data_IF_422869413689
#
_entry.id   IF_422869413689
#
_cell.length_a   1.000
_cell.length_b   1.000
_cell.length_c   1.000
_cell.angle_alpha   90.00
_cell.angle_beta   90.00
_cell.angle_gamma   90.00
#
_symmetry.space_group_name_H-M   'P 1'
#
loop_
_entity.id
_entity.type
_entity.pdbx_description
1 polymer ?
#
# COMPACT_ATOMS: atom_id res chain seq x y z
N UNK A 1 8.41 3.51 -24.84
CA UNK A 1 9.53 4.75 -24.22
C UNK A 1 8.32 5.44 -23.36
N UNK A 2 7.39 5.57 -23.52
CA UNK A 2 5.94 5.83 -22.89
C UNK A 2 5.81 5.00 -21.43
N UNK A 3 5.67 3.97 -21.40
CA UNK A 3 5.75 2.65 -20.22
C UNK A 3 6.36 2.99 -19.38
N UNK A 4 8.27 3.20 -20.20
CA UNK A 4 9.34 3.61 -19.21
C UNK A 4 9.17 4.79 -18.42
N UNK A 5 8.28 6.12 -18.92
CA UNK A 5 8.43 7.07 -18.06
C UNK A 5 6.95 7.29 -17.13
N UNK A 6 5.92 6.23 -17.16
CA UNK A 6 4.89 5.67 -16.36
C UNK A 6 5.54 5.30 -15.15
N UNK A 7 6.57 4.04 -15.36
CA UNK A 7 7.27 3.16 -14.50
C UNK A 7 7.88 3.85 -13.55
N UNK A 8 9.09 4.95 -13.97
CA UNK A 8 9.87 5.75 -13.49
C UNK A 8 9.00 6.72 -12.37
N UNK A 9 7.53 7.43 -12.83
CA UNK A 9 6.81 8.57 -11.91
C UNK A 9 6.40 7.41 -11.18
N UNK A 10 5.86 6.38 -10.96
CA UNK A 10 5.06 5.55 -10.01
C UNK A 10 6.21 5.07 -9.01
N UNK A 11 7.66 4.85 -9.44
CA UNK A 11 8.83 4.82 -8.29
C UNK A 11 9.15 5.86 -7.83
N UNK A 12 9.35 6.70 -8.38
CA UNK A 12 9.35 7.85 -7.08
C UNK A 12 8.27 8.63 -6.19
N UNK A 13 6.71 8.42 -6.34
CA UNK A 13 6.13 8.05 -5.65
C UNK A 13 5.82 6.97 -4.41
N UNK A 14 6.54 6.14 -4.84
CA UNK A 14 6.39 4.88 -3.86
C UNK A 14 7.12 5.55 -2.78
N UNK A 15 8.48 5.90 -2.96
CA UNK A 15 9.32 6.37 -1.95
C UNK A 15 9.53 7.93 -1.31
N UNK A 16 8.55 8.64 -1.78
CA UNK A 16 8.16 9.50 -1.11
C UNK A 16 6.97 8.88 -0.10
N UNK A 17 5.90 7.93 -0.79
CA UNK A 17 5.22 7.49 0.47
C UNK A 17 5.47 6.93 1.34
N UNK A 18 7.04 5.97 1.16
CA UNK A 18 7.86 5.40 2.26
C UNK A 18 8.19 6.17 3.22
N UNK A 19 8.36 7.63 2.42
CA UNK A 19 9.55 8.75 3.69
C UNK A 19 7.95 9.33 4.29
N UNK A 20 7.09 9.70 3.93
CA UNK A 20 5.48 10.16 4.91
C UNK A 20 5.08 8.82 5.54
N UNK A 21 4.93 7.87 5.46
CA UNK A 21 4.94 6.51 6.30
C UNK A 21 5.65 6.26 7.38
N UNK A 22 6.84 6.59 7.32
CA UNK A 22 8.11 6.70 8.47
C UNK A 22 8.25 7.90 9.39
N UNK A 23 7.31 8.93 8.67
CA UNK A 23 7.05 10.27 9.74
C UNK A 23 5.90 10.26 10.68
N UNK A 24 4.73 9.48 10.03
CA UNK A 24 3.83 9.33 10.98
C UNK A 24 3.40 8.04 12.32
N UNK A 25 4.56 7.13 12.47
CA UNK A 25 4.52 6.27 13.47
C UNK A 25 4.61 6.96 14.85
N UNK A 26 4.49 7.71 15.25
CA UNK A 26 4.01 8.14 16.47
C UNK A 26 3.54 8.83 17.48
N UNK A 27 2.10 7.85 17.44
CA UNK A 27 1.25 8.71 18.56
C UNK A 27 -0.01 7.25 18.55
N UNK A 28 -0.31 6.95 19.95
CA UNK A 28 -1.51 6.33 20.60
C UNK A 28 -1.73 4.57 19.97
N UNK A 29 -1.09 4.14 21.07
CA UNK A 29 -1.86 2.32 21.31
C UNK A 29 -3.50 2.71 22.05
N UNK A 30 -4.30 2.32 21.71
CA UNK A 30 -5.17 1.97 21.92
C UNK A 30 -5.79 0.93 21.87
N UNK A 31 -6.25 -0.54 22.65
CA UNK A 31 -6.77 -1.37 22.80
C UNK A 31 -8.13 -2.06 21.66
N UNK A 32 -8.08 -2.22 20.98
CA UNK A 32 -9.68 -2.87 20.37
C UNK A 32 -9.35 -4.49 20.47
N UNK A 33 -10.62 -4.87 21.07
CA UNK A 33 -11.15 -6.14 21.13
C UNK A 33 -11.49 -7.03 20.07
N UNK A 34 -10.74 -8.04 19.75
CA UNK A 34 -11.53 -9.13 18.73
C UNK A 34 -12.88 -9.25 18.99
N UNK A 35 -14.03 -8.74 17.94
CA UNK A 35 -15.04 -9.41 18.08
C UNK A 35 -14.88 -10.95 17.24
N UNK A 36 -15.37 -12.06 18.47
CA UNK A 36 -15.76 -13.62 17.51
C UNK A 36 -17.54 -13.31 17.61
N UNK A 37 -17.54 -13.72 16.12
CA UNK A 37 -19.29 -13.90 15.77
C UNK A 37 -19.69 -14.81 16.76
N UNK A 38 -21.15 -14.84 17.77
CA UNK A 38 -21.85 -15.67 18.26
C UNK A 38 -22.33 -16.69 17.59
N UNK A 39 -22.95 -18.18 17.55
CA UNK A 39 -23.64 -18.87 17.34
C UNK A 39 -24.10 -19.45 18.62
N UNK A 40 -25.43 -19.29 18.45
CA UNK A 40 -26.48 -20.06 19.82
C UNK A 40 -26.42 -21.72 20.36
N UNK A 41 -26.70 -21.54 21.67
CA UNK A 41 -27.47 -22.45 22.41
C UNK A 41 -28.74 -22.94 22.57
N UNK A 42 -29.19 -24.24 22.25
CA UNK A 42 -30.67 -24.79 23.12
C UNK A 42 -31.11 -25.25 22.65
N UNK A 43 -31.39 -26.55 22.74
CA UNK A 43 -32.47 -27.19 23.66
C UNK A 43 -31.93 -28.87 24.47
N UNK A 44 -32.37 -28.75 25.60
CA UNK A 44 -32.60 -30.17 26.34
C UNK A 44 -33.75 -31.19 26.05
N UNK A 45 -33.19 -32.28 26.28
CA UNK A 45 -33.72 -33.41 27.21
C UNK A 45 -35.18 -34.07 26.20
N UNK A 46 -35.83 -35.46 26.45
CA UNK A 46 -35.51 -36.65 27.32
C UNK A 46 -35.35 -37.99 26.40
N UNK A 47 -34.32 -39.00 26.43
CA UNK A 47 -34.70 -40.34 27.15
C UNK A 47 -35.68 -41.22 26.99
N UNK A 48 -34.93 -42.38 26.63
CA UNK A 48 -36.00 -43.95 26.49
C UNK A 48 -34.63 -44.69 25.99
N UNK A 49 -34.59 -46.03 26.53
CA UNK A 49 -33.99 -47.00 26.94
C UNK A 49 -34.14 -47.72 25.86
N UNK A 50 -32.88 -48.40 25.43
CA UNK A 50 -33.34 -49.81 25.12
C UNK A 50 -31.79 -50.04 24.79
N UNK A 51 -31.29 -51.32 25.68
CA UNK A 51 -30.07 -51.92 25.50
C UNK A 51 -30.49 -53.38 24.43
N UNK A 52 -29.24 -53.78 24.28
CA UNK A 52 -28.69 -55.41 24.09
C UNK A 52 -27.68 -55.06 22.49
N UNK A 53 -27.14 -56.46 22.27
CA UNK A 53 -26.49 -57.12 23.76
C UNK A 53 -24.85 -57.39 22.72
N UNK A 54 -24.17 -57.56 23.94
CA UNK A 54 -22.23 -58.09 23.31
C UNK A 54 -22.32 -59.77 23.36
N UNK A 55 -21.81 -60.27 22.54
CA UNK A 55 -21.86 -61.89 22.55
C UNK A 55 -20.25 -62.10 21.89
N UNK A 56 -19.13 -61.97 22.50
CA UNK A 56 -18.70 -63.36 23.01
C UNK A 56 -18.32 -64.40 21.86
N UNK A 57 -17.14 -64.12 21.92
CA UNK A 57 -16.00 -64.93 21.57
C UNK A 57 -15.80 -66.50 22.04
N UNK A 58 -15.71 -67.40 21.16
CA UNK A 58 -15.18 -68.66 22.23
C UNK A 58 -14.53 -69.35 20.88
N UNK A 59 -12.84 -69.57 21.54
CA UNK A 59 -12.40 -70.56 20.57
C UNK A 59 -12.09 -71.91 21.14
N UNK A 60 -12.47 -72.55 20.42
CA UNK A 60 -12.04 -74.14 20.23
C UNK A 60 -11.13 -74.46 19.20
N UNK A 61 -9.96 -74.58 19.51
CA UNK A 61 -8.85 -75.45 18.73
C UNK A 61 -9.14 -77.41 19.30
N UNK A 62 -8.96 -77.82 18.20
CA UNK A 62 -8.62 -79.33 18.53
C UNK A 62 -7.79 -80.32 17.03
N UNK A 63 -6.57 -80.45 17.43
CA UNK A 63 -5.29 -80.78 16.95
C UNK A 63 -5.37 -82.16 16.55
N UNK A 64 -5.18 -82.77 15.07
CA UNK A 64 -4.74 -83.66 14.64
C UNK A 64 -4.24 -83.49 13.01
N UNK A 65 -2.60 -84.16 13.59
CA UNK A 65 -1.45 -84.05 12.51
C UNK A 65 -1.13 -85.13 11.93
N UNK A 66 -0.63 -85.31 11.15
CA UNK A 66 -0.71 -85.64 9.48
C UNK A 66 0.11 -86.94 8.85
N UNK A 67 0.00 -87.36 8.15
CA UNK A 67 1.37 -88.23 6.95
C UNK A 67 0.34 -88.88 5.23
N UNK A 68 1.13 -88.50 4.49
CA UNK A 68 1.55 -89.03 3.52
C UNK A 68 1.93 -87.66 2.54
N UNK A 69 3.48 -88.55 2.24
CA UNK A 69 4.77 -88.19 0.63
C UNK A 69 3.99 -87.75 -0.77
N UNK A 70 4.67 -87.15 -1.35
CA UNK A 70 4.03 -85.89 -2.77
C UNK A 70 4.86 -87.12 -3.57
N UNK A 71 4.19 -87.34 -4.78
CA UNK A 71 4.87 -88.04 -6.23
C UNK A 71 4.41 -86.75 -7.54
N UNK A 72 5.63 -86.64 -7.81
CA UNK A 72 5.82 -86.11 -9.24
C UNK A 72 5.32 -85.29 -9.80
N UNK A 73 6.26 -83.93 -10.14
CA UNK A 73 6.17 -83.55 -11.26
C UNK A 73 5.44 -83.67 -12.72
N UNK A 74 5.01 -82.35 -13.19
CA UNK A 74 5.23 -81.68 -14.74
C UNK A 74 4.76 -80.25 -14.34
N UNK A 75 5.90 -79.50 -14.97
CA UNK A 75 5.78 -78.06 -14.46
C UNK A 75 4.91 -77.12 -15.20
N UNK A 76 4.15 -76.00 -14.54
CA UNK A 76 3.69 -74.52 -15.22
C UNK A 76 3.96 -73.48 -14.08
N UNK A 77 4.61 -72.91 -14.84
CA UNK A 77 5.42 -71.05 -14.67
C UNK A 77 4.62 -71.19 -13.09
N UNK A 78 5.18 -70.48 -12.55
CA UNK A 78 4.88 -69.63 -11.12
C UNK A 78 4.00 -68.15 -11.67
N UNK A 79 3.24 -68.12 -11.45
CA UNK A 79 2.42 -66.92 -11.64
C UNK A 79 2.29 -66.45 -9.48
N UNK A 80 3.03 -65.30 -10.23
CA UNK A 80 2.77 -64.61 -9.08
C UNK A 80 2.31 -64.10 -8.05
N UNK A 81 1.36 -64.75 -6.83
CA UNK A 81 0.13 -64.67 -6.63
C UNK A 81 -0.70 -63.18 -5.76
N UNK A 82 -1.00 -62.97 -7.19
CA UNK A 82 -2.50 -61.83 -7.16
C UNK A 82 -3.64 -62.36 -6.70
N UNK A 83 -3.80 -61.97 -5.30
CA UNK A 83 -5.75 -62.20 -4.88
C UNK A 83 -6.72 -61.75 -5.95
N UNK A 84 -6.79 -63.12 -6.13
CA UNK A 84 -8.00 -62.68 -7.74
C UNK A 84 -9.27 -62.55 -6.74
N UNK A 85 -9.78 -61.64 -6.91
CA UNK A 85 -11.32 -61.61 -6.21
C UNK A 85 -12.30 -62.33 -7.46
N UNK A 86 -12.49 -63.49 -6.54
CA UNK A 86 -13.82 -63.94 -7.53
C UNK A 86 -15.09 -63.06 -7.30
N UNK A 87 -15.32 -62.26 -8.41
CA UNK A 87 -16.85 -62.05 -8.37
C UNK A 87 -17.86 -63.05 -8.99
N UNK A 88 -18.62 -62.91 -8.66
CA UNK A 88 -19.40 -64.19 -8.90
C UNK A 88 -19.88 -63.70 -10.36
N UNK A 89 -20.08 -64.67 -11.52
CA UNK A 89 -19.83 -64.61 -12.35
C UNK A 89 -21.39 -63.94 -13.64
N UNK A 90 -22.76 -63.89 -12.41
CA UNK A 90 -23.54 -63.29 -12.64
C UNK A 90 -23.41 -61.81 -12.60
N UNK A 91 -23.13 -60.91 -12.19
CA UNK A 91 -22.76 -59.75 -11.75
C UNK A 91 -21.23 -59.45 -12.84
N UNK A 92 -20.92 -60.21 -13.58
CA UNK A 92 -19.83 -59.95 -14.43
C UNK A 92 -20.51 -59.85 -16.08
N UNK A 93 -21.96 -60.42 -16.07
CA UNK A 93 -22.70 -60.45 -17.59
C UNK A 93 -23.00 -58.80 -17.78
N UNK A 94 -23.19 -58.08 -16.87
CA UNK A 94 -23.52 -56.46 -17.52
C UNK A 94 -22.70 -55.73 -17.34
N UNK A 95 -21.31 -56.84 -17.47
CA UNK A 95 -20.25 -55.43 -17.49
C UNK A 95 -19.98 -54.93 -18.83
N UNK A 96 -20.01 -53.47 -19.27
CA UNK A 96 -19.39 -53.10 -20.29
C UNK A 96 -18.54 -52.77 -21.21
N UNK A 97 -17.91 -52.92 -22.28
CA UNK A 97 -16.25 -52.60 -22.77
C UNK A 97 -16.37 -51.49 -22.35
N UNK A 98 -14.81 -51.12 -22.30
CA UNK A 98 -14.17 -49.66 -22.02
C UNK A 98 -15.09 -48.62 -23.00
N UNK A 99 -15.96 -47.66 -23.14
CA UNK A 99 -16.21 -46.57 -24.10
C UNK A 99 -15.22 -46.02 -24.48
N UNK A 100 -15.53 -45.52 -25.84
CA UNK A 100 -14.42 -45.28 -26.82
C UNK A 100 -14.14 -43.87 -26.28
N UNK A 101 -14.76 -42.93 -25.28
CA UNK A 101 -14.06 -41.84 -24.85
C UNK A 101 -13.01 -42.19 -24.18
N UNK A 102 -13.26 -42.61 -23.11
CA UNK A 102 -12.14 -43.19 -22.01
C UNK A 102 -11.13 -43.84 -22.59
N UNK A 103 -11.20 -44.22 -23.92
CA UNK A 103 -9.73 -45.05 -24.35
C UNK A 103 -9.08 -43.86 -25.18
N UNK A 104 -9.69 -42.88 -25.84
CA UNK A 104 -9.29 -41.87 -26.39
C UNK A 104 -8.53 -41.07 -25.60
N UNK A 105 -9.25 -40.45 -24.07
CA UNK A 105 -8.58 -39.97 -23.10
C UNK A 105 -7.58 -40.55 -22.94
N UNK A 106 -6.98 -41.56 -22.51
CA UNK A 106 -5.93 -42.69 -21.95
C UNK A 106 -5.34 -42.74 -23.10
N UNK A 107 -5.47 -43.18 -24.51
CA UNK A 107 -4.42 -42.85 -25.49
C UNK A 107 -4.02 -41.57 -25.09
N UNK A 108 -4.42 -40.33 -25.19
CA UNK A 108 -3.94 -38.88 -25.04
C UNK A 108 -3.12 -38.75 -23.94
N UNK A 109 -3.16 -39.41 -23.21
CA UNK A 109 -2.71 -39.27 -21.35
C UNK A 109 -1.59 -39.90 -21.95
N UNK A 110 -1.66 -41.53 -22.38
CA UNK A 110 -0.47 -42.10 -22.55
C UNK A 110 0.85 -41.20 -23.74
N UNK A 111 0.20 -40.84 -24.53
CA UNK A 111 0.86 -40.13 -25.90
C UNK A 111 1.95 -38.57 -24.86
N UNK A 112 0.99 -38.11 -24.29
CA UNK A 112 1.15 -36.66 -22.95
C UNK A 112 2.42 -37.19 -22.25
N UNK A 113 2.73 -38.41 -21.95
CA UNK A 113 4.19 -38.99 -20.87
C UNK A 113 4.50 -39.49 -21.89
N UNK A 114 4.35 -40.18 -22.91
CA UNK A 114 5.38 -40.74 -23.67
C UNK A 114 6.43 -39.31 -24.25
N UNK A 115 5.46 -38.57 -25.19
CA UNK A 115 6.21 -37.13 -25.39
C UNK A 115 6.92 -36.53 -24.04
N UNK A 116 6.67 -36.36 -23.24
CA UNK A 116 7.21 -35.49 -21.67
C UNK A 116 8.55 -36.23 -21.14
N UNK A 117 8.56 -37.68 -21.49
CA UNK A 117 9.33 -38.49 -21.25
C UNK A 117 10.84 -38.57 -22.47
N UNK A 118 9.91 -38.19 -23.69
CA UNK A 118 10.99 -37.98 -25.03
C UNK A 118 11.65 -36.76 -24.82
N UNK A 119 11.19 -35.71 -24.83
CA UNK A 119 11.57 -34.39 -24.49
C UNK A 119 12.31 -34.27 -22.88
N UNK A 120 12.29 -35.24 -22.07
CA UNK A 120 13.60 -34.74 -21.18
C UNK A 120 14.87 -35.52 -21.05
N UNK A 121 14.57 -36.37 -22.15
CA UNK A 121 16.12 -36.83 -22.81
C UNK A 121 16.55 -36.37 -23.87
N UNK A 122 18.02 -35.17 -23.65
CA UNK A 122 18.52 -34.51 -25.17
C UNK A 122 19.09 -35.58 -25.83
N UNK A 123 19.33 -36.93 -25.49
CA UNK A 123 19.71 -37.59 -26.78
C UNK A 123 18.45 -37.99 -27.56
N UNK A 124 18.69 -38.14 -28.69
CA UNK A 124 17.37 -39.04 -29.70
C UNK A 124 17.54 -40.95 -29.12
N UNK A 125 16.79 -41.38 -28.50
CA UNK A 125 16.86 -42.56 -27.99
C UNK A 125 15.50 -43.40 -28.62
N UNK A 126 15.54 -43.77 -30.00
CA UNK A 126 14.69 -44.36 -31.04
C UNK A 126 14.12 -45.95 -30.57
N UNK A 127 14.83 -46.55 -29.37
CA UNK A 127 15.07 -47.35 -28.64
C UNK A 127 13.91 -47.32 -27.63
N UNK A 128 13.90 -46.39 -27.11
CA UNK A 128 12.94 -45.70 -26.02
C UNK A 128 11.83 -45.54 -26.41
N UNK A 129 11.80 -44.94 -27.64
CA UNK A 129 10.58 -44.43 -27.88
C UNK A 129 9.93 -45.74 -28.60
N UNK A 130 10.68 -46.47 -29.82
CA UNK A 130 10.17 -47.89 -29.20
C UNK A 130 9.50 -48.56 -28.49
N UNK A 131 9.99 -48.88 -27.41
CA UNK A 131 9.36 -49.27 -26.16
C UNK A 131 8.23 -49.06 -25.88
N UNK A 132 8.33 -47.85 -25.07
CA UNK A 132 7.40 -46.70 -24.84
C UNK A 132 5.86 -46.92 -26.15
N UNK A 133 6.21 -46.86 -27.17
CA UNK A 133 5.05 -46.99 -27.96
C UNK A 133 4.85 -48.21 -28.37
N UNK A 134 5.65 -49.47 -28.08
CA UNK A 134 4.93 -50.93 -27.98
C UNK A 134 4.14 -50.85 -26.85
N UNK A 135 4.72 -50.82 -25.49
CA UNK A 135 4.02 -50.78 -23.93
C UNK A 135 2.40 -49.86 -24.34
N UNK A 136 2.20 -48.88 -25.02
CA UNK A 136 1.12 -48.38 -25.26
C UNK A 136 -0.01 -48.88 -26.20
N UNK A 137 0.62 -49.77 -27.14
CA UNK A 137 -0.16 -50.50 -28.07
C UNK A 137 -0.63 -51.83 -27.07
N UNK A 138 0.23 -52.37 -26.58
CA UNK A 138 -0.16 -53.33 -25.74
C UNK A 138 -1.02 -53.21 -24.84
N UNK A 139 -1.20 -52.27 -24.14
CA UNK A 139 -1.85 -51.71 -22.79
C UNK A 139 -3.19 -51.12 -23.73
N UNK A 140 -3.50 -50.79 -24.90
CA UNK A 140 -4.32 -50.11 -25.39
C UNK A 140 -5.61 -51.77 -25.79
N UNK A 141 -4.16 -53.03 -25.88
CA UNK A 141 -5.51 -53.87 -26.71
C UNK A 141 -5.71 -54.42 -24.93
N UNK A 142 -4.85 -54.09 -24.03
CA UNK A 142 -5.66 -54.92 -22.87
C UNK A 142 -6.81 -54.07 -22.52
N UNK A 143 -7.19 -52.70 -22.47
CA UNK A 143 -8.40 -51.98 -22.67
C UNK A 143 -9.33 -52.42 -23.55
N UNK A 144 -9.12 -52.69 -24.43
CA UNK A 144 -10.28 -52.80 -25.56
C UNK A 144 -10.58 -54.49 -24.85
N UNK A 145 -10.10 -54.95 -24.65
CA UNK A 145 -10.70 -56.62 -24.29
C UNK A 145 -11.44 -56.45 -22.36
N UNK A 146 -11.04 -55.05 -21.86
CA UNK A 146 -11.08 -55.18 -20.46
C UNK A 146 -12.51 -54.77 -20.41
N UNK A 147 -13.53 -55.69 -19.73
CA UNK A 147 -15.05 -55.25 -19.34
C UNK A 147 -15.11 -54.61 -17.66
N UNK A 148 -15.38 -53.89 -18.01
CA UNK A 148 -15.93 -52.58 -16.98
C UNK A 148 -17.48 -52.20 -16.00
N UNK A 149 -17.86 -52.50 -14.88
CA UNK A 149 -18.73 -52.71 -14.08
C UNK A 149 -19.75 -51.31 -14.49
N UNK A 150 -20.43 -50.79 -15.03
CA UNK A 150 -21.56 -50.02 -15.77
C UNK A 150 -21.47 -49.02 -14.81
N UNK A 151 -21.18 -47.32 -14.77
CA UNK A 151 -21.19 -46.37 -13.60
C UNK A 151 -22.34 -46.14 -13.29
N UNK A 152 -22.97 -45.97 -12.45
CA UNK A 152 -24.20 -45.18 -12.20
C UNK A 152 -23.71 -43.42 -12.28
N UNK A 153 -24.07 -43.06 -13.72
CA UNK A 153 -23.97 -41.16 -14.03
C UNK A 153 -24.81 -40.30 -13.06
N UNK A 154 -25.19 -40.56 -11.80
CA UNK A 154 -25.80 -39.43 -11.23
C UNK A 154 -24.94 -38.57 -10.43
N UNK A 155 -23.51 -38.73 -10.60
CA UNK A 155 -22.80 -37.07 -10.69
C UNK A 155 -22.41 -36.69 -11.38
N UNK A 156 -22.89 -37.10 -13.00
CA UNK A 156 -22.30 -35.93 -13.83
C UNK A 156 -23.00 -35.13 -14.24
N UNK A 157 -24.42 -35.22 -14.00
CA UNK A 157 -25.26 -33.83 -13.50
C UNK A 157 -25.18 -33.30 -13.08
N UNK A 158 -24.20 -33.18 -12.05
CA UNK A 158 -23.99 -32.23 -10.80
C UNK A 158 -22.88 -31.36 -11.62
N UNK A 159 -22.41 -32.21 -12.41
CA UNK A 159 -21.28 -31.17 -13.35
C UNK A 159 -21.44 -30.34 -14.24
N UNK A 160 -22.49 -31.07 -14.77
CA UNK A 160 -23.34 -30.05 -15.84
C UNK A 160 -23.62 -28.22 -15.08
N UNK A 161 -24.57 -28.27 -13.93
CA UNK A 161 -25.04 -27.15 -13.14
C UNK A 161 -23.37 -26.74 -12.60
N UNK A 162 -22.67 -27.03 -12.29
CA UNK A 162 -21.29 -26.80 -11.64
C UNK A 162 -20.71 -25.94 -12.36
N UNK A 163 -20.49 -26.50 -13.90
CA UNK A 163 -20.15 -25.86 -14.89
C UNK A 163 -20.50 -24.41 -15.32
N UNK A 164 -22.27 -24.14 -15.18
CA UNK A 164 -22.87 -23.55 -15.30
C UNK A 164 -22.87 -22.14 -14.22
N UNK A 165 -22.68 -22.56 -13.29
CA UNK A 165 -22.33 -21.87 -12.23
C UNK A 165 -20.93 -20.99 -12.49
N UNK A 166 -19.65 -22.00 -12.56
CA UNK A 166 -18.48 -21.21 -12.92
C UNK A 166 -18.47 -20.53 -14.14
N UNK A 167 -18.86 -20.36 -15.31
CA UNK A 167 -19.13 -20.02 -16.51
C UNK A 167 -20.15 -18.23 -15.90
N UNK A 168 -20.86 -18.47 -14.98
CA UNK A 168 -21.47 -17.14 -14.56
C UNK A 168 -21.02 -16.54 -13.46
N UNK A 169 -20.02 -17.07 -12.98
CA UNK A 169 -18.66 -16.13 -12.40
C UNK A 169 -18.35 -15.95 -13.00
N UNK A 170 -17.61 -16.78 -14.14
CA UNK A 170 -16.59 -16.14 -14.90
C UNK A 170 -17.33 -14.32 -15.70
N UNK A 171 -17.96 -14.34 -16.12
CA UNK A 171 -18.50 -13.56 -17.06
C UNK A 171 -18.98 -12.17 -15.57
N UNK A 172 -19.30 -12.25 -14.19
CA UNK A 172 -18.94 -11.37 -13.52
C UNK A 172 -18.26 -10.53 -13.51
N UNK A 173 -17.05 -11.79 -12.91
CA UNK A 173 -15.92 -11.06 -13.05
C UNK A 173 -15.34 -10.13 -14.33
N UNK A 174 -15.79 -10.67 -14.95
CA UNK A 174 -15.32 -10.01 -16.48
C UNK A 174 -15.48 -8.35 -16.44
N UNK A 175 -17.05 -8.62 -16.22
CA UNK A 175 -17.84 -7.31 -15.81
C UNK A 175 -16.97 -6.45 -14.77
N UNK A 176 -17.06 -7.17 -13.60
CA UNK A 176 -16.49 -6.38 -12.80
C UNK A 176 -14.67 -5.69 -12.72
N UNK A 177 -13.50 -6.90 -13.72
CA UNK A 177 -12.65 -6.14 -14.47
C UNK A 177 -12.84 -4.79 -15.03
N UNK A 178 -13.38 -4.96 -15.71
CA UNK A 178 -14.52 -3.83 -17.08
C UNK A 178 -14.03 -2.66 -16.17
N UNK A 179 -15.27 -2.55 -15.05
CA UNK A 179 -15.35 -1.38 -14.13
C UNK A 179 -14.25 -1.07 -13.28
N UNK A 180 -13.53 -1.49 -13.23
CA UNK A 180 -12.30 -1.21 -12.29
C UNK A 180 -11.62 -1.00 -13.10
N UNK A 181 -11.20 -1.31 -14.62
CA UNK A 181 -10.47 -0.43 -15.52
C UNK A 181 -11.06 0.85 -16.13
N UNK A 182 -11.91 1.37 -15.93
CA UNK A 182 -12.83 2.21 -16.10
C UNK A 182 -12.66 3.16 -15.09
N UNK A 183 -12.65 2.89 -13.51
CA UNK A 183 -12.65 3.20 -12.67
C UNK A 183 -10.68 3.79 -12.57
N UNK A 184 -10.02 2.95 -13.32
CA UNK A 184 -8.47 3.44 -13.14
C UNK A 184 -8.27 4.50 -14.45
N UNK A 185 -9.07 4.84 -15.53
CA UNK A 185 -8.87 5.54 -16.41
C UNK A 185 -9.44 6.65 -15.74
N UNK A 186 -10.40 7.41 -15.34
CA UNK A 186 -10.97 7.96 -14.56
C UNK A 186 -9.81 8.45 -13.67
N UNK A 187 -9.21 7.97 -12.90
CA UNK A 187 -8.38 8.16 -12.29
C UNK A 187 -7.18 9.03 -12.53
N UNK A 188 -6.47 8.05 -13.79
CA UNK A 188 -5.61 8.34 -14.62
C UNK A 188 -5.63 9.81 -15.41
N UNK A 189 -7.05 10.03 -15.85
CA UNK A 189 -7.65 10.98 -16.56
C UNK A 189 -7.23 12.21 -15.55
N UNK A 190 -7.48 11.80 -14.70
CA UNK A 190 -7.84 13.30 -13.00
C UNK A 190 -6.67 13.81 -12.99
N UNK A 191 -5.60 12.31 -12.61
CA UNK A 191 -3.94 12.16 -12.55
C UNK A 191 -3.30 13.68 -13.60
N UNK A 192 -3.61 13.16 -14.76
CA UNK A 192 -3.74 13.91 -15.88
C UNK A 192 -3.66 15.55 -15.81
N UNK A 193 -5.13 15.70 -15.87
CA UNK A 193 -5.23 16.96 -15.50
C UNK A 193 -4.69 17.93 -14.47
N UNK A 194 -4.68 17.28 -12.95
CA UNK A 194 -3.84 18.28 -11.99
C UNK A 194 -2.78 18.06 -12.43
N UNK A 195 -1.90 17.01 -13.05
CA UNK A 195 -0.35 17.32 -13.58
C UNK A 195 -0.30 18.52 -14.61
N UNK A 196 -1.29 18.80 -15.50
CA UNK A 196 -1.47 19.83 -16.79
C UNK A 196 -1.02 21.31 -15.83
N UNK A 197 -2.12 21.05 -14.67
CA UNK A 197 -3.14 22.25 -14.02
C UNK A 197 -1.46 23.09 -13.20
N UNK A 198 -0.86 21.85 -12.32
CA UNK A 198 0.32 21.96 -11.64
C UNK A 198 1.44 22.44 -12.62
N UNK A 199 1.95 21.63 -13.67
CA UNK A 199 2.73 22.78 -15.03
C UNK A 199 2.04 24.04 -15.32
N UNK A 200 0.79 24.49 -15.20
CA UNK A 200 0.78 25.71 -15.94
C UNK A 200 0.80 26.64 -14.89
N UNK A 201 0.35 26.52 -13.50
CA UNK A 201 0.55 26.99 -12.40
C UNK A 201 2.45 27.46 -12.11
N UNK A 202 2.99 26.51 -12.23
CA UNK A 202 4.33 26.67 -11.88
C UNK A 202 5.04 27.50 -12.91
N UNK A 203 4.52 27.48 -14.92
CA UNK A 203 5.20 28.40 -15.25
C UNK A 203 4.51 29.90 -14.80
N UNK A 204 3.36 29.78 -14.54
CA UNK A 204 2.69 31.40 -13.95
C UNK A 204 3.47 32.06 -12.67
N UNK A 205 3.74 31.05 -12.03
CA UNK A 205 4.88 31.34 -10.94
C UNK A 205 6.27 31.68 -11.17
N UNK A 206 6.98 31.27 -12.41
CA UNK A 206 7.70 31.32 -13.05
C UNK A 206 8.06 32.69 -13.66
N UNK A 207 6.97 33.09 -14.52
CA UNK A 207 6.64 34.23 -14.57
C UNK A 207 6.40 35.51 -14.07
N UNK A 208 5.50 35.70 -12.90
CA UNK A 208 5.58 36.64 -11.78
C UNK A 208 6.84 36.52 -11.15
N UNK A 209 8.04 35.37 -11.15
CA UNK A 209 8.84 35.68 -10.58
C UNK A 209 10.41 36.55 -11.12
N UNK A 210 9.61 36.23 -12.35
CA UNK A 210 10.71 37.42 -13.12
C UNK A 210 10.34 38.89 -13.70
N UNK A 211 8.90 38.73 -13.09
CA UNK A 211 8.56 40.29 -13.37
C UNK A 211 8.51 41.01 -12.08
N UNK A 212 8.44 40.11 -11.00
CA UNK A 212 9.06 41.02 -9.67
C UNK A 212 10.45 41.54 -9.51
N UNK A 213 11.30 39.73 -10.15
CA UNK A 213 12.94 40.57 -10.33
C UNK A 213 13.21 41.74 -11.33
N UNK A 214 12.45 41.91 -12.09
CA UNK A 214 12.55 42.97 -13.18
C UNK A 214 11.80 44.40 -12.32
N UNK A 215 11.01 44.42 -11.47
CA UNK A 215 10.80 45.56 -11.01
C UNK A 215 11.54 46.00 -9.37
N UNK A 216 12.22 44.59 -8.93
CA UNK A 216 12.80 44.93 -8.02
C UNK A 216 14.45 45.75 -8.68
N UNK A 217 14.82 45.18 -9.95
CA UNK A 217 15.90 46.15 -10.55
C UNK A 217 15.50 47.20 -10.75
N UNK A 218 14.24 47.49 -11.43
CA UNK A 218 13.85 49.07 -11.62
C UNK A 218 13.96 50.04 -10.56
N UNK A 219 13.10 49.40 -9.67
CA UNK A 219 13.33 50.21 -7.93
C UNK A 219 14.83 50.53 -7.45
N UNK A 220 15.53 49.28 -7.83
CA UNK A 220 16.92 49.73 -7.57
C UNK A 220 17.44 50.91 -8.33
N UNK A 221 17.44 50.60 -9.63
CA UNK A 221 17.81 51.95 -10.19
C UNK A 221 17.04 53.27 -9.50
N UNK A 222 15.37 53.37 -9.34
CA UNK A 222 15.67 54.69 -9.11
C UNK A 222 16.07 54.89 -7.61
N UNK A 223 16.36 54.23 -7.01
CA UNK A 223 16.74 54.61 -5.51
C UNK A 223 18.27 54.79 -5.99
N UNK A 224 19.11 54.35 -6.45
CA UNK A 224 20.30 54.53 -6.97
C UNK A 224 20.69 55.81 -7.36
N UNK A 225 19.72 56.26 -7.98
CA UNK A 225 19.37 57.59 -8.46
C UNK A 225 18.69 58.33 -7.31
N UNK A 226 18.35 57.93 -6.61
CA UNK A 226 17.81 58.72 -5.13
C UNK A 226 19.31 59.04 -3.95
N UNK A 227 19.81 57.94 -4.26
CA UNK A 227 21.28 58.29 -3.42
C UNK A 227 22.05 59.15 -3.46
N UNK A 228 21.74 60.05 -4.26
CA UNK A 228 22.08 61.69 -4.51
C UNK A 228 21.33 62.29 -3.63
N UNK A 229 20.63 62.32 -2.88
CA UNK A 229 19.55 63.09 -1.75
C UNK A 229 18.21 62.39 -1.06
N UNK A 230 18.51 62.17 0.20
CA UNK A 230 17.90 62.47 0.80
C UNK A 230 17.27 64.06 0.84
N UNK A 231 16.39 63.81 0.23
CA UNK A 231 15.63 65.02 -0.13
C UNK A 231 16.23 65.60 -0.97
N UNK A 232 16.60 66.25 -2.25
CA UNK A 232 16.92 67.43 -2.79
C UNK A 232 17.21 68.94 -2.43
N UNK A 233 17.82 69.02 -1.09
CA UNK A 233 18.27 70.32 -0.13
C UNK A 233 19.50 70.55 -1.08
N UNK A 234 19.08 71.70 -0.98
CA UNK A 234 20.82 72.58 -1.03
C UNK A 234 21.40 71.94 0.54
N UNK A 235 22.60 71.46 0.41
CA UNK A 235 23.10 71.15 1.66
C UNK A 235 23.35 72.80 2.53
N UNK A 236 22.75 72.83 3.56
CA UNK A 236 22.35 74.22 4.62
C UNK A 236 23.72 74.27 5.23
N UNK A 237 24.40 75.94 4.72
CA UNK A 237 26.02 75.64 5.28
C UNK A 237 26.06 75.63 6.86
N UNK A 238 27.35 74.86 7.61
CA UNK A 238 27.76 74.42 8.70
C UNK A 238 27.52 75.69 9.50
N UNK A 239 27.78 76.69 9.14
CA UNK A 239 28.02 78.29 9.93
C UNK A 239 26.26 78.68 10.10
N UNK A 240 25.43 78.40 9.29
CA UNK A 240 23.70 78.57 10.12
C UNK A 240 23.39 77.47 10.84
N UNK A 241 24.50 76.54 11.10
CA UNK A 241 23.82 75.27 12.39
C UNK A 241 24.68 75.52 13.26
N UNK A 242 25.73 76.25 13.34
CA UNK A 242 26.85 76.77 14.50
C UNK A 242 26.68 78.01 14.67
N UNK A 243 25.60 78.33 14.59
CA UNK A 243 25.50 80.07 15.00
C UNK A 243 25.18 79.81 16.55
N UNK A 244 26.30 80.84 17.26
CA UNK A 244 25.82 81.00 19.23
C UNK A 244 24.71 81.38 19.26
N UNK A 245 24.03 80.82 19.90
CA UNK A 245 22.21 80.67 20.34
C UNK A 245 22.86 82.69 21.12
N UNK A 246 21.89 83.57 20.69
CA UNK A 246 21.82 84.77 20.96
C UNK A 246 21.99 84.91 22.03
N UNK A 247 21.98 84.27 23.35
CA UNK A 247 22.19 84.57 24.77
C UNK A 247 23.61 84.15 24.90
N UNK A 248 24.54 83.74 24.54
CA UNK A 248 25.86 83.73 24.50
C UNK A 248 26.98 84.64 24.00
N UNK A 249 26.08 85.12 22.63
CA UNK A 249 26.70 86.58 21.98
C UNK A 249 26.43 87.80 22.95
N UNK A 250 25.31 87.72 23.21
CA UNK A 250 24.74 89.10 24.48
C UNK A 250 25.76 88.85 25.37
N UNK A 251 26.07 87.47 26.30
CA UNK A 251 26.64 87.48 27.12
C UNK A 251 28.56 87.89 27.03
N UNK A 252 28.66 87.77 25.24
CA UNK A 252 30.49 87.57 25.21
C UNK A 252 30.43 89.42 25.37
N UNK A 253 29.31 90.38 24.77
CA UNK A 253 29.33 91.45 24.82
C UNK A 253 29.22 92.52 26.10
N UNK A 254 28.95 91.68 26.98
CA UNK A 254 29.31 92.12 28.62
C UNK A 254 30.15 92.09 29.18
N UNK A 255 31.66 93.03 29.55
CA UNK A 255 32.52 92.96 30.23
C UNK A 255 32.75 92.49 31.81
N UNK A 256 33.07 91.69 32.20
CA UNK A 256 33.39 90.42 33.57
C UNK A 256 31.80 90.10 33.06
N UNK A 257 31.49 89.83 32.63
CA UNK A 257 29.74 88.49 32.57
C UNK A 257 30.28 87.60 33.61
N UNK A 258 31.33 86.89 33.73
CA UNK A 258 31.38 85.39 34.88
C UNK A 258 31.20 86.18 36.29
N UNK A 259 31.32 87.12 36.62
CA UNK A 259 31.47 87.92 37.52
C UNK A 259 29.98 88.35 38.33
N UNK A 260 29.29 89.08 37.15
CA UNK A 260 27.93 89.34 36.95
C UNK A 260 27.02 87.97 37.31
N UNK A 261 27.46 86.92 36.83
CA UNK A 261 26.49 85.51 36.32
C UNK A 261 26.56 85.07 38.07
N UNK A 262 27.94 85.23 38.31
CA UNK A 262 27.91 84.12 40.02
C UNK A 262 27.38 85.54 40.78
N UNK A 263 27.31 86.28 41.12
CA UNK A 263 26.45 87.74 41.23
C UNK A 263 25.22 87.34 41.57
N UNK A 264 24.43 86.99 40.62
CA UNK A 264 23.22 86.91 40.32
C UNK A 264 22.95 85.50 40.74
N UNK A 265 23.68 84.47 40.39
CA UNK A 265 23.41 83.04 40.90
C UNK A 265 23.01 83.40 42.59
N UNK A 266 24.35 84.62 43.37
CA UNK A 266 24.59 84.52 45.08
C UNK A 266 22.91 85.67 44.86
N UNK A 267 22.43 86.38 44.13
CA UNK A 267 21.63 87.00 44.26
C UNK A 267 20.07 86.38 44.10
N UNK A 268 19.94 85.57 43.41
CA UNK A 268 18.82 84.53 42.90
C UNK A 268 18.39 83.13 44.08
N UNK A 269 20.33 82.83 45.06
CA UNK A 269 19.84 81.96 45.87
C UNK A 269 19.72 82.50 47.21
N UNK A 270 19.86 83.90 47.40
CA UNK A 270 19.49 84.75 48.87
C UNK A 270 17.91 84.48 49.01
N UNK A 271 18.06 84.78 50.18
CA UNK A 271 16.25 84.07 51.45
C UNK A 271 15.39 85.45 50.77
N UNK A 272 16.03 86.45 50.68
CA UNK A 272 15.35 87.29 49.97
C UNK A 272 14.37 87.28 48.52
N UNK A 273 14.98 86.96 47.86
CA UNK A 273 14.85 86.81 46.02
C UNK A 273 13.68 85.67 46.60
N UNK A 274 14.34 84.39 47.39
CA UNK A 274 13.41 83.45 46.88
C UNK A 274 12.26 83.57 47.80
N UNK A 275 11.83 84.38 48.93
CA UNK A 275 10.58 84.86 49.77
C UNK A 275 10.00 85.53 48.37
N UNK A 276 10.65 86.38 47.73
CA UNK A 276 10.27 87.30 46.23
C UNK A 276 9.69 86.38 45.57
N UNK A 277 10.07 85.31 44.88
CA UNK A 277 9.44 84.34 44.27
C UNK A 277 8.44 83.24 44.88
N UNK A 278 8.43 83.55 45.41
CA UNK A 278 7.51 82.40 46.35
C UNK A 278 6.18 83.68 46.52
N UNK A 279 6.33 84.53 47.26
CA UNK A 279 5.17 85.66 46.96
C UNK A 279 4.93 86.24 45.66
N UNK A 280 5.31 86.08 44.58
CA UNK A 280 5.19 86.52 43.25
C UNK A 280 4.01 84.95 42.78
N UNK A 281 5.04 84.14 42.80
CA UNK A 281 4.15 82.64 42.87
C UNK A 281 3.09 82.33 43.24
N UNK A 282 2.54 82.67 44.72
CA UNK A 282 1.30 82.61 45.29
C UNK A 282 0.09 83.73 45.00
N UNK A 283 0.84 84.80 44.49
CA UNK A 283 0.25 86.31 43.68
C UNK A 283 -0.41 85.77 42.25
N UNK A 284 0.18 84.88 41.45
CA UNK A 284 0.01 84.54 40.19
C UNK A 284 -1.26 83.48 40.45
N UNK A 285 -0.61 82.45 41.55
CA UNK A 285 -1.69 81.17 42.13
C UNK A 285 -3.09 81.68 42.04
N UNK A 286 -2.98 82.94 42.78
CA UNK A 286 -4.04 83.30 43.22
C UNK A 286 -5.19 84.34 42.41
N UNK A 287 -4.28 84.67 41.15
CA UNK A 287 -4.97 85.89 40.30
C UNK A 287 -5.65 84.35 39.25
N UNK A 288 -4.83 82.83 38.71
CA UNK A 288 -5.52 82.07 37.91
C UNK A 288 -6.48 81.30 38.89
N UNK A 289 -6.90 81.59 40.15
CA UNK A 289 -8.37 80.91 40.31
C UNK A 289 -9.02 81.71 41.20
N UNK A 290 -9.14 83.12 40.72
CA UNK A 290 -10.20 84.06 40.57
C UNK A 290 -10.89 83.99 38.85
#
# INVERSE_FOLDING_TARGET
MVWARIAATLTRWRVEEASLIKMSSKASASKKRSQQLKRNPKRKNDDEDVELPKKKVRNTAKNKNPKHLPSKVTGQTEHTNLKQIKIASNKRKTWQPLSESIREHLQIMMDSVIIAILSNRIRKNDQVQYHLNYLKKRLLQLCETLKVPPKKLKNLTNVSSLLKMERAQHRANEEGLALLQEEIDKIVQTILSMTGNIESLKNRIQVLKSEVEEEEEKIKQMFQIGSSGVLSLPELSQKSLKAPILQTEILTLIPNHNALLKDLDVLHNSSQMKNMLTFIEEAYKRLDAS
#
